data_IF_876355415479
#
_entry.id   IF_876355415479
#
_cell.length_a   1.000
_cell.length_b   1.000
_cell.length_c   1.000
_cell.angle_alpha   90.00
_cell.angle_beta   90.00
_cell.angle_gamma   90.00
#
_symmetry.space_group_name_H-M   'P 1'
#
loop_
_entity.id
_entity.type
_entity.pdbx_description
1 polymer ?
#
# COMPACT_ATOMS: atom_id res chain seq x y z
N UNK A 1 22.65 -8.63 -2.08
CA UNK A 1 22.36 -7.54 -3.27
C UNK A 1 21.54 -8.14 -3.28
N UNK A 2 19.96 -7.12 -2.62
CA UNK A 2 17.96 -7.11 -2.72
C UNK A 2 18.31 -7.15 -3.94
N UNK A 3 17.22 -8.72 -4.47
CA UNK A 3 16.39 -9.12 -6.04
C UNK A 3 15.14 -8.87 -5.88
N UNK A 4 14.55 -8.12 -4.52
CA UNK A 4 12.99 -8.23 -4.45
C UNK A 4 13.11 -7.11 -3.80
N UNK A 5 11.43 -6.45 -3.92
CA UNK A 5 11.00 -5.36 -3.25
C UNK A 5 9.61 -5.91 -3.21
N UNK A 6 9.09 -6.00 -2.19
CA UNK A 6 7.54 -6.83 -2.27
C UNK A 6 6.46 -5.24 -1.29
N UNK A 7 7.40 -4.32 -0.92
CA UNK A 7 6.35 -2.85 -0.51
C UNK A 7 6.50 -1.64 -1.02
N UNK A 8 5.91 -1.40 -1.95
CA UNK A 8 6.24 -0.50 -2.97
C UNK A 8 5.01 0.15 -3.56
N UNK A 9 4.55 1.75 -2.97
CA UNK A 9 3.68 2.63 -3.72
C UNK A 9 4.04 3.15 -4.39
N UNK A 10 2.63 3.23 -5.36
CA UNK A 10 2.80 4.53 -6.52
C UNK A 10 1.73 5.60 -6.47
N UNK A 11 1.31 6.36 -7.30
CA UNK A 11 0.61 7.64 -7.17
C UNK A 11 -1.18 6.87 -7.06
N UNK A 12 -1.20 5.71 -7.10
CA UNK A 12 -2.69 5.02 -6.78
C UNK A 12 -2.75 4.79 -5.07
N UNK A 13 -1.70 4.94 -4.48
CA UNK A 13 -1.74 5.52 -2.85
C UNK A 13 -1.58 7.06 -2.88
N UNK A 14 -2.68 7.63 -2.01
CA UNK A 14 -2.56 9.42 -1.73
C UNK A 14 -1.12 9.98 -1.13
N UNK A 15 -0.30 8.70 -0.63
CA UNK A 15 0.60 9.31 -0.13
C UNK A 15 1.99 9.43 -0.95
N UNK A 16 1.82 8.74 -2.35
CA UNK A 16 3.18 8.57 -3.67
C UNK A 16 2.45 9.27 -4.51
N UNK A 17 3.24 10.16 -5.02
CA UNK A 17 3.16 10.95 -6.84
C UNK A 17 4.03 10.53 -7.57
N UNK A 18 4.75 9.21 -7.34
CA UNK A 18 5.49 8.23 -7.98
C UNK A 18 4.93 7.47 -8.97
N UNK A 19 4.47 7.52 -10.88
CA UNK A 19 4.03 6.90 -11.39
C UNK A 19 4.82 5.56 -12.03
N UNK A 20 3.48 4.49 -11.78
CA UNK A 20 3.75 2.79 -11.46
C UNK A 20 5.21 3.05 -12.54
N UNK A 21 5.06 3.37 -13.67
CA UNK A 21 6.09 2.94 -14.94
C UNK A 21 7.63 3.22 -14.41
N UNK A 22 7.51 4.65 -14.09
CA UNK A 22 9.07 5.35 -13.36
C UNK A 22 9.63 4.40 -11.96
N UNK A 23 8.42 3.95 -11.24
CA UNK A 23 8.82 3.06 -10.59
C UNK A 23 9.71 1.30 -10.51
N UNK A 24 8.85 0.94 -11.62
CA UNK A 24 9.43 -0.38 -12.58
C UNK A 24 10.77 -0.24 -13.53
N UNK A 25 11.00 1.51 -14.09
CA UNK A 25 12.40 1.31 -14.90
C UNK A 25 13.40 1.87 -13.26
N UNK A 26 12.86 2.05 -12.17
CA UNK A 26 14.30 2.69 -11.60
C UNK A 26 14.58 1.34 -10.99
N UNK A 27 13.62 0.19 -10.30
CA UNK A 27 13.81 -0.86 -9.93
C UNK A 27 14.26 -1.87 -11.01
N UNK A 28 14.51 -2.19 -11.98
CA UNK A 28 15.23 -2.56 -13.55
C UNK A 28 17.03 -1.52 -13.25
N UNK A 29 16.66 -0.62 -12.79
CA UNK A 29 18.21 0.13 -13.02
C UNK A 29 18.69 0.10 -11.81
N UNK A 30 18.39 -0.47 -10.46
CA UNK A 30 19.16 -1.09 -9.31
C UNK A 30 18.97 -2.65 -9.79
N UNK A 31 18.72 -3.17 -10.76
CA UNK A 31 18.85 -4.62 -10.88
C UNK A 31 18.13 -5.63 -10.03
N UNK A 32 17.05 -4.82 -9.42
CA UNK A 32 15.67 -5.93 -9.27
C UNK A 32 15.24 -7.10 -9.90
N UNK A 33 15.06 -7.95 -9.74
CA UNK A 33 14.55 -9.59 -10.51
C UNK A 33 12.77 -9.38 -10.49
N UNK A 34 12.29 -8.99 -9.17
CA UNK A 34 10.86 -9.14 -8.82
C UNK A 34 10.21 -7.50 -7.91
N UNK A 35 9.40 -7.35 -8.15
CA UNK A 35 8.76 -6.24 -7.60
C UNK A 35 7.46 -6.57 -7.21
N UNK A 36 6.73 -5.98 -6.05
CA UNK A 36 5.34 -6.33 -5.95
C UNK A 36 4.89 -4.64 -4.99
N UNK A 37 3.82 -4.09 -6.33
CA UNK A 37 2.93 -2.94 -5.81
C UNK A 37 2.30 -2.96 -4.58
N UNK A 38 1.97 -2.66 -3.84
CA UNK A 38 0.95 -2.78 -2.48
C UNK A 38 0.07 -1.81 -2.55
N UNK A 39 -0.33 -1.42 -3.36
CA UNK A 39 -1.20 0.06 -2.56
C UNK A 39 -2.08 0.14 -1.54
N UNK A 40 -2.45 1.35 -0.97
CA UNK A 40 -3.16 1.39 0.11
C UNK A 40 -4.95 0.94 -0.14
N UNK A 41 -5.34 0.51 0.81
CA UNK A 41 -6.67 0.57 1.05
C UNK A 41 -6.72 0.41 2.49
N UNK A 42 -7.28 1.52 2.67
CA UNK A 42 -7.74 1.59 4.00
C UNK A 42 -8.95 2.30 4.16
N UNK A 43 -9.68 1.02 4.89
CA UNK A 43 -11.61 1.57 5.33
C UNK A 43 -11.98 1.94 6.24
N UNK A 44 -12.20 3.40 6.47
CA UNK A 44 -12.60 4.02 7.41
C UNK A 44 -11.77 5.04 8.19
N UNK A 45 -10.27 5.15 7.15
CA UNK A 45 -9.94 5.74 7.19
C UNK A 45 -10.33 7.26 8.00
N UNK A 46 -9.86 7.86 8.82
CA UNK A 46 -9.66 9.46 9.66
C UNK A 46 -9.85 10.46 8.64
N UNK A 47 -10.98 11.14 8.99
CA UNK A 47 -10.26 12.15 7.28
C UNK A 47 -9.32 13.29 8.42
N UNK A 48 -8.51 13.67 7.44
CA UNK A 48 -7.55 14.84 7.90
C UNK A 48 -7.56 16.05 7.35
N UNK A 49 -7.20 16.67 7.74
CA UNK A 49 -6.85 18.27 7.65
C UNK A 49 -6.29 18.30 6.07
N UNK A 50 -5.30 17.18 5.57
CA UNK A 50 -5.00 17.57 4.22
C UNK A 50 -5.50 16.74 2.55
N UNK A 51 -6.43 15.94 3.24
CA UNK A 51 -7.86 15.47 2.57
C UNK A 51 -7.44 13.93 2.15
N UNK A 52 -6.60 13.09 2.46
CA UNK A 52 -6.36 12.44 1.79
C UNK A 52 -7.02 11.28 2.13
N UNK A 53 -7.20 10.17 0.55
CA UNK A 53 -8.29 9.37 1.14
C UNK A 53 -7.38 7.98 0.70
N UNK A 54 -7.17 6.96 1.67
CA UNK A 54 -6.62 5.67 1.18
C UNK A 54 -7.44 4.55 0.48
N UNK A 55 -8.59 4.81 0.07
CA UNK A 55 -9.15 4.23 -0.83
C UNK A 55 -8.94 3.65 -1.69
N UNK A 56 -8.41 2.58 -2.10
CA UNK A 56 -7.61 2.12 -3.83
C UNK A 56 -9.16 2.29 -4.86
N UNK A 57 -9.01 2.75 -6.09
CA UNK A 57 -9.31 2.25 -7.31
C UNK A 57 -9.30 1.18 -7.56
N UNK A 58 -9.42 0.31 -7.18
CA UNK A 58 -9.15 -1.17 -7.55
C UNK A 58 -8.80 -1.02 -9.31
N UNK A 59 -10.18 -1.24 -9.83
CA UNK A 59 -10.41 -0.99 -11.64
C UNK A 59 -9.11 -0.38 -12.14
N UNK A 60 -8.89 0.95 -12.00
CA UNK A 60 -7.93 1.69 -12.68
C UNK A 60 -6.66 1.28 -12.19
N UNK A 61 -6.23 0.17 -10.65
CA UNK A 61 -4.83 0.03 -10.76
C UNK A 61 -4.68 -1.74 -10.72
N UNK A 62 -5.57 -2.17 -11.05
CA UNK A 62 -5.89 -3.67 -11.73
C UNK A 62 -5.55 -3.34 -13.06
N UNK A 63 -6.30 -1.93 -13.84
CA UNK A 63 -5.70 -2.18 -15.33
C UNK A 63 -4.62 -1.95 -15.73
N UNK A 64 -3.77 -0.85 -15.05
CA UNK A 64 -2.54 -0.62 -15.13
C UNK A 64 -1.52 -1.13 -14.71
N UNK A 65 -1.50 -2.07 -13.19
CA UNK A 65 -0.39 -2.87 -13.41
C UNK A 65 -0.40 -4.03 -14.34
N UNK A 66 -1.73 -5.01 -14.80
CA UNK A 66 -1.83 -5.45 -15.83
C UNK A 66 -0.66 -5.13 -17.12
N UNK A 67 -1.15 -4.18 -17.72
CA UNK A 67 -0.76 -3.60 -18.68
C UNK A 67 0.84 -3.42 -18.37
N UNK A 68 1.26 -2.70 -17.32
CA UNK A 68 2.77 -3.19 -17.02
C UNK A 68 3.64 -4.17 -16.92
N UNK A 69 2.67 -5.27 -16.00
CA UNK A 69 3.24 -6.91 -16.43
C UNK A 69 3.50 -7.30 -17.67
N UNK A 70 2.80 -7.08 -18.52
CA UNK A 70 2.65 -7.45 -19.95
C UNK A 70 4.28 -6.63 -20.76
N UNK A 71 3.94 -5.59 -20.29
CA UNK A 71 5.13 -4.94 -21.21
C UNK A 71 6.77 -4.73 -20.88
N UNK A 72 6.87 -5.19 -19.17
CA UNK A 72 7.79 -5.37 -18.72
C UNK A 72 8.34 -6.94 -18.66
N UNK A 73 7.25 -7.81 -18.93
CA UNK A 73 7.55 -9.30 -18.55
C UNK A 73 8.87 -9.76 -18.93
N UNK A 74 9.83 -8.98 -19.79
CA UNK A 74 10.78 -10.37 -20.31
C UNK A 74 12.41 -9.48 -19.32
N UNK A 75 12.26 -8.24 -18.60
CA UNK A 75 12.75 -7.75 -18.00
C UNK A 75 12.65 -7.45 -16.06
N UNK A 76 11.77 -7.83 -15.75
CA UNK A 76 11.27 -7.89 -14.40
C UNK A 76 10.09 -8.00 -13.92
N UNK A 77 9.47 -9.30 -13.17
CA UNK A 77 8.55 -9.77 -12.38
C UNK A 77 7.88 -9.23 -11.64
N UNK A 78 7.08 -8.22 -11.70
CA UNK A 78 6.03 -7.57 -11.40
C UNK A 78 4.60 -8.14 -10.65
N UNK A 79 4.46 -8.19 -9.58
CA UNK A 79 3.66 -9.07 -8.57
C UNK A 79 2.24 -7.97 -8.47
N UNK A 80 1.24 -8.37 -8.45
CA UNK A 80 -0.13 -7.33 -8.11
C UNK A 80 -0.28 -7.95 -6.52
N UNK A 81 -0.36 -6.48 -5.59
CA UNK A 81 -0.55 -6.92 -4.52
C UNK A 81 -1.57 -5.56 -3.53
N UNK A 82 -1.91 -5.49 -2.61
CA UNK A 82 -2.56 -4.75 -1.61
C UNK A 82 -1.82 -4.63 -0.27
N UNK A 83 -1.65 -3.68 0.34
CA UNK A 83 -1.67 -3.29 1.59
C UNK A 83 -3.25 -2.94 1.98
N UNK A 84 -3.29 -3.56 3.31
CA UNK A 84 -4.72 -3.17 4.07
C UNK A 84 -4.07 -3.02 5.33
N UNK A 85 -5.24 -1.22 5.47
CA UNK A 85 -4.98 -1.16 7.03
C UNK A 85 -6.40 -1.90 8.06
N UNK A 86 -6.03 -2.56 8.49
CA UNK A 86 -6.91 -3.33 9.48
C UNK A 86 -7.36 -3.02 10.64
N UNK A 87 -8.18 -2.50 11.11
CA UNK A 87 -9.13 -2.39 11.88
C UNK A 87 -10.04 -3.62 12.80
N UNK A 88 -10.43 -3.47 13.83
CA UNK A 88 -11.47 -4.30 14.24
C UNK A 88 -12.24 -4.88 13.49
N UNK A 89 -13.32 -3.16 13.42
CA UNK A 89 -14.43 -2.77 12.76
C UNK A 89 -14.61 -2.93 11.75
N UNK A 90 -13.21 -3.17 10.26
CA UNK A 90 -13.61 -3.43 9.22
C UNK A 90 -12.74 -4.24 8.47
N UNK A 91 -12.43 -5.54 9.62
CA UNK A 91 -11.73 -7.02 9.28
C UNK A 91 -12.80 -7.31 8.09
N UNK A 92 -13.81 -7.68 8.15
CA UNK A 92 -15.07 -8.49 7.34
C UNK A 92 -15.13 -7.44 6.39
N UNK A 93 -14.64 -6.33 5.69
CA UNK A 93 -14.98 -5.40 4.38
C UNK A 93 -13.87 -5.82 4.13
N UNK A 94 -12.95 -5.72 4.85
CA UNK A 94 -11.14 -6.28 4.31
C UNK A 94 -10.88 -7.54 3.42
N UNK A 95 -11.77 -8.78 4.24
CA UNK A 95 -11.64 -10.10 3.83
C UNK A 95 -12.72 -10.39 2.29
N UNK A 96 -13.38 -9.50 2.44
CA UNK A 96 -14.36 -9.25 1.39
C UNK A 96 -13.68 -8.40 0.39
N UNK A 97 -12.74 -7.34 0.35
CA UNK A 97 -11.72 -6.92 -0.83
C UNK A 97 -11.07 -7.57 -1.50
N UNK A 98 -10.55 -8.61 -0.38
CA UNK A 98 -9.55 -9.58 -1.23
C UNK A 98 -10.44 -10.89 -1.29
N UNK A 99 -10.95 -11.01 -1.80
CA UNK A 99 -11.78 -12.30 -1.45
C UNK A 99 -11.45 -13.10 -2.72
N UNK A 100 -12.24 -12.46 -3.95
CA UNK A 100 -11.97 -13.01 -5.37
C UNK A 100 -11.48 -11.95 -6.44
N UNK A 101 -10.41 -11.36 -6.07
CA UNK A 101 -9.27 -10.81 -6.12
C UNK A 101 -7.97 -11.66 -6.33
N UNK A 102 -7.38 -11.68 -7.30
CA UNK A 102 -6.32 -12.57 -7.81
C UNK A 102 -4.71 -11.89 -7.52
N UNK A 103 -4.94 -10.88 -6.06
CA UNK A 103 -3.78 -10.71 -5.20
C UNK A 103 -2.35 -11.81 -5.77
N UNK A 104 -1.39 -11.21 -6.17
CA UNK A 104 -0.43 -12.32 -5.66
C UNK A 104 0.25 -11.93 -4.07
N UNK A 105 0.28 -11.15 -3.80
CA UNK A 105 0.62 -10.89 -2.44
C UNK A 105 -0.16 -9.52 -1.22
N UNK A 106 -0.38 -9.74 -0.16
CA UNK A 106 -1.13 -9.16 0.58
C UNK A 106 -0.29 -8.67 1.63
N UNK A 107 -0.68 -7.26 1.83
CA UNK A 107 0.28 -6.84 3.56
C UNK A 107 -0.90 -7.03 4.39
N UNK A 108 -0.81 -6.96 5.71
CA UNK A 108 -1.95 -6.70 6.31
C UNK A 108 -1.35 -5.62 7.76
N UNK A 109 -1.55 -4.31 7.73
CA UNK A 109 -0.91 -3.28 8.54
C UNK A 109 -1.38 -2.77 9.65
N UNK A 110 -1.29 -2.28 10.55
CA UNK A 110 -2.34 -1.27 11.61
C UNK A 110 -1.61 0.05 11.23
N UNK A 111 -2.67 0.71 10.32
CA UNK A 111 -2.40 2.26 9.86
C UNK A 111 -2.73 3.22 11.52
N UNK A 112 -3.85 2.46 11.51
CA UNK A 112 -4.92 3.49 12.65
C UNK A 112 -4.90 2.73 13.88
N UNK A 113 -4.71 3.15 15.40
CA UNK A 113 -4.92 2.97 16.19
C UNK A 113 -6.09 4.06 16.94
N UNK A 114 -7.12 3.47 17.13
CA UNK A 114 -7.93 4.04 18.14
C UNK A 114 -8.73 5.18 17.41
N UNK A 115 -9.13 5.08 16.32
CA UNK A 115 -9.16 5.89 15.06
C UNK A 115 -8.73 6.91 14.70
N UNK A 116 -6.91 7.56 15.40
CA UNK A 116 -6.23 8.41 15.50
C UNK A 116 -5.24 7.86 14.07
N UNK A 117 -4.18 8.42 13.20
CA UNK A 117 -3.32 8.16 12.82
C UNK A 117 -2.17 8.06 13.57
N UNK A 118 -1.19 7.07 14.05
CA UNK A 118 -0.01 7.59 14.91
C UNK A 118 1.15 8.52 14.35
N UNK A 119 0.86 8.30 12.99
CA UNK A 119 2.10 9.49 12.70
C UNK A 119 1.41 10.81 13.19
N UNK A 120 0.04 10.70 13.47
CA UNK A 120 -0.75 12.78 13.51
C UNK A 120 0.40 12.78 14.96
N UNK A 121 0.58 14.18 14.94
CA UNK A 121 1.60 14.66 16.56
C UNK A 121 0.43 14.66 17.66
N UNK A 122 -0.88 14.84 17.22
CA UNK A 122 -2.08 14.68 18.21
C UNK A 122 -2.10 12.87 18.80
N UNK A 123 -2.13 12.18 18.20
CA UNK A 123 -1.72 10.82 18.80
C UNK A 123 -1.09 10.75 19.91
N UNK A 124 0.69 11.12 20.14
CA UNK A 124 1.56 10.86 21.00
C UNK A 124 1.03 12.34 22.06
N UNK A 125 0.09 13.04 21.54
CA UNK A 125 -0.51 13.79 22.52
C UNK A 125 -1.37 13.00 23.50
N UNK A 126 -2.09 12.96 22.63
CA UNK A 126 -2.98 11.69 23.40
C UNK A 126 -3.10 10.27 24.42
N UNK A 127 -1.76 9.93 23.54
CA UNK A 127 -1.16 8.47 24.06
C UNK A 127 0.13 8.57 24.62
N UNK A 128 0.81 9.52 25.85
CA UNK A 128 2.33 10.07 25.79
C UNK A 128 3.26 8.80 26.15
N UNK A 129 2.02 7.81 26.84
CA UNK A 129 2.73 6.71 27.22
C UNK A 129 3.43 5.41 25.94
N UNK A 130 2.25 5.23 24.86
CA UNK A 130 2.56 4.96 23.96
C UNK A 130 3.60 4.90 22.95
N UNK A 131 4.87 6.07 23.62
CA UNK A 131 6.10 5.97 22.34
C UNK A 131 6.37 4.93 21.73
N UNK A 132 6.30 4.94 20.40
CA UNK A 132 6.32 3.90 19.57
C UNK A 132 7.83 3.27 19.74
N UNK A 133 8.63 4.37 20.11
CA UNK A 133 10.16 4.43 20.15
C UNK A 133 10.51 3.04 21.44
N UNK A 134 9.57 2.47 21.91
CA UNK A 134 10.38 2.09 23.76
C UNK A 134 10.31 0.44 22.86
N UNK A 135 9.89 -0.17 21.75
CA UNK A 135 9.58 -1.24 21.53
C UNK A 135 11.58 -1.89 20.74
#
# INVERSE_FOLDING_TARGET
MILADYHLHTSFSSDSESPMEEMIRHAISLGLKTICFTEHHDIDYPVNPDGFDFLLDLPSYKEEIFKMKEHYQDQIEINYGVELGLMPTTLDQCAAFVKDEPFDFIIGSTHIVDFMDPYDAIYFETYPALSLIHI
#
